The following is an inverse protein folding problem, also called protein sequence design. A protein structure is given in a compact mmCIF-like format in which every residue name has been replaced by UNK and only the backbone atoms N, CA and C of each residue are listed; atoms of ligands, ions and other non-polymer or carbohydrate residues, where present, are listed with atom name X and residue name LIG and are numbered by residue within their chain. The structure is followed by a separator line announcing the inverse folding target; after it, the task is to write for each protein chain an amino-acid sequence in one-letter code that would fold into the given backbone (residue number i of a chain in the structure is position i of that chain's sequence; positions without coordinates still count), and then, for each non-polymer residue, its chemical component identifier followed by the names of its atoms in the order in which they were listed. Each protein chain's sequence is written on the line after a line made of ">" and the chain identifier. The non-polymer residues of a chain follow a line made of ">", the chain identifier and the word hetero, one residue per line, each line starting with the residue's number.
data_IF_090901018573
#
_entry.id   IF_090901018573
#
_cell.length_a   1.000
_cell.length_b   1.000
_cell.length_c   1.000
_cell.angle_alpha   90.00
_cell.angle_beta   90.00
_cell.angle_gamma   90.00
#
_symmetry.space_group_name_H-M   'P 1'
#
loop_
_entity.id
_entity.type
_entity.pdbx_description
1 polymer ?
#
# COMPACT_ATOMS: atom_id res chain seq x y z
N UNK A 1 -15.25 -23.17 -12.54
CA UNK A 1 -14.54 -21.86 -11.47
C UNK A 1 -15.66 -20.83 -11.93
N UNK A 2 -16.63 -20.63 -10.51
CA UNK A 2 -17.53 -19.67 -9.99
C UNK A 2 -16.61 -18.07 -10.51
N UNK A 3 -17.47 -17.69 -11.45
CA UNK A 3 -17.12 -16.18 -11.79
C UNK A 3 -16.79 -15.35 -10.48
N UNK A 4 -15.73 -14.58 -10.15
CA UNK A 4 -15.85 -13.84 -9.10
C UNK A 4 -16.68 -12.18 -9.41
N UNK A 5 -17.65 -12.44 -8.18
CA UNK A 5 -18.40 -11.51 -8.26
C UNK A 5 -17.92 -9.88 -8.24
N UNK A 6 -18.46 -8.43 -8.95
CA UNK A 6 -17.47 -7.50 -8.93
C UNK A 6 -17.14 -6.99 -7.94
N UNK A 7 -18.03 -7.11 -6.44
CA UNK A 7 -17.82 -6.63 -4.92
C UNK A 7 -16.65 -7.94 -4.55
N UNK A 8 -16.04 -8.67 -4.87
CA UNK A 8 -15.17 -9.59 -4.30
C UNK A 8 -14.07 -9.10 -5.07
N UNK A 9 -14.01 -8.54 -6.48
CA UNK A 9 -12.82 -8.02 -7.16
C UNK A 9 -12.38 -7.06 -6.72
N UNK A 10 -13.67 -6.26 -6.61
CA UNK A 10 -13.30 -4.64 -6.01
C UNK A 10 -12.27 -4.66 -4.44
N UNK A 11 -12.61 -6.00 -3.68
CA UNK A 11 -11.99 -6.11 -2.48
C UNK A 11 -11.22 -6.55 -2.42
N UNK A 12 -10.67 -7.23 -3.51
CA UNK A 12 -9.29 -8.00 -4.21
C UNK A 12 -8.12 -6.95 -3.66
N UNK A 13 -8.51 -6.20 -4.90
CA UNK A 13 -7.69 -4.93 -5.36
C UNK A 13 -7.62 -3.93 -4.40
N UNK A 14 -8.35 -3.58 -3.32
CA UNK A 14 -8.35 -2.72 -2.70
C UNK A 14 -7.68 -3.19 -1.40
N UNK A 15 -7.87 -4.49 -1.47
CA UNK A 15 -6.91 -5.17 -0.20
C UNK A 15 -6.02 -5.65 -0.54
N UNK A 16 -5.38 -5.39 -2.05
CA UNK A 16 -3.65 -4.83 -2.62
C UNK A 16 -3.08 -3.68 -2.19
N UNK A 17 -4.03 -2.74 -2.14
CA UNK A 17 -3.89 -1.07 -2.15
C UNK A 17 -3.60 -0.56 -0.56
N UNK A 18 -4.40 -1.67 0.32
CA UNK A 18 -4.73 -1.22 1.43
C UNK A 18 -3.02 -2.06 2.38
N UNK A 19 -3.03 -3.17 1.84
CA UNK A 19 -1.43 -4.01 2.24
C UNK A 19 -0.07 -3.09 1.51
N UNK A 20 -0.27 -2.60 0.45
CA UNK A 20 1.19 -2.27 0.03
C UNK A 20 1.17 -0.84 0.99
N UNK A 21 0.17 -0.02 0.95
CA UNK A 21 0.20 1.56 1.78
C UNK A 21 0.90 1.31 2.96
N UNK A 22 0.23 0.00 3.81
CA UNK A 22 0.66 -0.09 5.09
C UNK A 22 2.61 -0.06 5.14
N UNK A 23 2.41 -0.96 4.00
CA UNK A 23 4.16 -1.99 3.97
C UNK A 23 5.21 -0.78 3.77
N UNK A 24 4.61 0.07 2.60
CA UNK A 24 5.92 0.75 2.14
C UNK A 24 5.47 2.21 2.89
N UNK A 25 4.20 2.94 3.31
CA UNK A 25 4.63 4.05 3.92
C UNK A 25 5.09 3.57 5.87
N UNK A 26 5.21 2.58 6.15
CA UNK A 26 5.97 1.88 7.61
C UNK A 26 7.16 1.92 6.91
N UNK A 27 7.97 1.43 6.10
CA UNK A 27 9.42 1.55 5.56
C UNK A 27 9.48 2.92 5.11
N UNK A 28 9.11 3.43 4.84
CA UNK A 28 9.45 5.40 3.91
C UNK A 28 9.36 5.55 5.54
N UNK A 29 8.82 5.84 6.74
CA UNK A 29 9.00 6.71 8.22
C UNK A 29 9.67 5.11 8.61
N UNK A 30 10.40 4.68 8.55
CA UNK A 30 11.32 3.72 8.87
C UNK A 30 12.62 4.70 9.03
N UNK A 31 12.84 5.25 7.59
CA UNK A 31 14.34 6.23 7.21
C UNK A 31 13.97 7.49 8.49
N UNK A 32 12.90 7.90 8.79
CA UNK A 32 12.58 9.06 9.53
C UNK A 32 12.92 8.86 10.87
N UNK A 33 12.46 7.74 11.63
CA UNK A 33 12.69 6.97 13.34
C UNK A 33 14.38 7.63 13.42
N UNK A 34 15.20 7.21 12.25
CA UNK A 34 17.08 7.27 12.68
C UNK A 34 16.74 9.19 12.53
N UNK A 35 16.31 10.10 11.41
CA UNK A 35 16.61 11.37 11.14
C UNK A 35 16.03 12.05 12.59
N UNK A 36 15.19 11.68 13.27
CA UNK A 36 14.26 12.11 14.05
C UNK A 36 15.16 12.12 15.68
N UNK A 37 16.01 11.49 15.13
CA UNK A 37 17.06 11.52 17.01
C UNK A 37 18.35 12.74 16.67
N UNK A 38 18.54 13.12 15.27
CA UNK A 38 19.33 14.00 15.32
C UNK A 38 19.11 15.17 14.29
N UNK A 39 17.41 15.23 13.99
CA UNK A 39 17.27 16.45 13.05
C UNK A 39 15.39 16.66 12.91
N UNK A 40 15.05 17.24 12.06
CA UNK A 40 13.26 17.65 11.96
C UNK A 40 13.01 16.92 11.05
N UNK A 41 11.86 16.07 11.22
CA UNK A 41 11.51 15.56 9.78
C UNK A 41 10.49 16.54 9.37
N UNK A 42 10.17 16.82 7.82
CA UNK A 42 8.75 17.41 7.31
C UNK A 42 7.75 16.64 6.41
N UNK A 43 7.00 16.33 7.89
CA UNK A 43 5.79 16.11 7.87
C UNK A 43 4.55 16.86 7.24
N UNK A 44 4.69 18.02 6.95
CA UNK A 44 3.79 18.83 6.28
C UNK A 44 3.90 18.89 4.99
N UNK A 45 4.91 18.40 4.08
CA UNK A 45 5.49 18.13 2.96
C UNK A 45 5.08 16.83 2.45
N UNK A 46 5.24 15.79 3.39
CA UNK A 46 4.72 14.71 3.61
C UNK A 46 3.22 14.44 3.51
N UNK A 47 2.47 15.40 3.85
CA UNK A 47 0.67 15.20 3.99
C UNK A 47 0.22 15.87 3.00
N UNK A 48 1.02 16.95 2.56
CA UNK A 48 0.49 17.80 1.12
C UNK A 48 1.09 16.73 -0.17
N UNK A 49 1.69 16.04 -0.23
CA UNK A 49 1.98 15.41 -1.08
C UNK A 49 1.10 14.32 -1.35
N UNK A 50 0.87 13.54 0.38
CA UNK A 50 -0.48 12.90 0.01
C UNK A 50 -1.94 12.81 0.24
N UNK A 51 -1.88 14.07 -0.24
CA UNK A 51 -3.30 14.81 0.00
C UNK A 51 -4.07 14.56 1.27
N UNK A 52 -3.38 14.46 2.12
CA UNK A 52 -4.25 14.10 3.69
C UNK A 52 -4.22 15.31 4.24
N UNK A 53 -4.88 15.48 5.83
CA UNK A 53 -5.08 16.72 6.50
C UNK A 53 -3.75 16.68 7.50
N UNK A 54 -3.17 18.01 7.25
CA UNK A 54 -2.00 18.17 8.48
C UNK A 54 -2.71 18.46 9.52
N UNK A 55 -2.82 17.55 10.66
CA UNK A 55 -3.45 18.27 11.99
C UNK A 55 -2.48 18.10 13.19
N UNK A 56 -1.60 18.18 12.91
CA UNK A 56 -0.70 17.31 13.61
C UNK A 56 0.49 18.73 14.35
N UNK A 57 0.88 18.62 15.56
CA UNK A 57 1.53 19.98 16.57
C UNK A 57 3.17 19.65 16.31
N UNK A 58 3.29 18.68 16.17
CA UNK A 58 4.90 18.33 16.38
C UNK A 58 5.14 17.50 15.34
N UNK A 59 6.61 16.57 15.18
CA UNK A 59 7.27 15.63 14.28
C UNK A 59 6.43 14.29 15.77
N UNK A 60 6.62 14.24 17.02
CA UNK A 60 6.30 13.39 17.74
C UNK A 60 4.91 12.69 17.56
N UNK A 61 3.76 14.47 17.77
CA UNK A 61 2.21 14.40 17.09
C UNK A 61 2.16 13.09 16.14
N UNK A 62 2.63 13.84 15.03
CA UNK A 62 3.12 13.17 13.90
C UNK A 62 3.53 11.57 13.74
N UNK A 63 4.40 11.26 14.09
CA UNK A 63 4.87 9.80 14.45
C UNK A 63 3.83 9.23 14.71
N UNK A 64 3.54 9.59 15.84
CA UNK A 64 1.83 8.70 16.77
C UNK A 64 0.81 8.63 16.16
N UNK A 65 0.36 10.12 15.84
CA UNK A 65 -1.45 10.13 15.57
C UNK A 65 -1.43 9.75 14.08
N UNK A 66 -0.52 9.89 12.82
CA UNK A 66 -0.68 9.12 11.55
C UNK A 66 0.04 7.76 11.89
N UNK A 67 0.60 7.39 12.57
CA UNK A 67 0.99 5.83 12.99
C UNK A 67 -0.50 4.92 13.14
N UNK A 68 -0.87 5.24 14.68
CA UNK A 68 -2.05 4.76 15.63
C UNK A 68 -3.23 5.32 15.56
N UNK A 69 -3.74 6.33 15.60
CA UNK A 69 -4.98 7.30 15.76
C UNK A 69 -6.27 6.33 14.74
N UNK A 70 -7.27 5.65 15.42
CA UNK A 70 -7.66 4.94 14.20
C UNK A 70 -9.34 6.10 14.35
N UNK A 71 -9.06 7.34 14.69
CA UNK A 71 -10.42 7.84 14.25
C UNK A 71 -9.93 9.10 13.60
N UNK A 72 -8.45 9.20 13.18
CA UNK A 72 -8.03 9.66 11.91
C UNK A 72 -8.39 8.71 10.71
N UNK A 73 -9.10 9.38 9.78
CA UNK A 73 -9.27 8.10 8.24
C UNK A 73 -8.19 7.97 7.13
N UNK A 74 -7.16 8.90 7.42
CA UNK A 74 -5.76 8.76 6.65
C UNK A 74 -4.79 7.87 7.59
N UNK A 75 -5.17 7.65 8.81
CA UNK A 75 -3.51 6.84 9.32
C UNK A 75 -3.59 5.46 9.15
N UNK A 76 -2.70 5.23 9.18
CA UNK A 76 -1.75 3.86 9.27
C UNK A 76 -2.93 2.68 9.74
N UNK A 77 -3.33 2.99 11.27
CA UNK A 77 -4.51 2.32 11.71
C UNK A 77 -5.47 2.03 11.00
N UNK A 78 -6.06 2.94 10.58
CA UNK A 78 -7.46 2.83 9.37
C UNK A 78 -7.39 2.23 8.29
N UNK A 79 -6.13 2.15 7.79
CA UNK A 79 -5.54 2.05 6.47
C UNK A 79 -5.74 -0.07 6.83
N UNK A 80 -4.81 -0.20 7.78
CA UNK A 80 -4.55 -1.57 8.30
C UNK A 80 -6.22 -2.05 8.92
N UNK A 81 -6.89 -1.47 9.78
CA UNK A 81 -8.36 -1.90 9.70
C UNK A 81 -9.02 -2.27 8.80
N UNK A 82 -9.18 -1.29 7.68
CA UNK A 82 -9.78 -1.46 6.01
C UNK A 82 -9.42 -2.73 5.51
N UNK A 83 -7.91 -2.95 5.29
CA UNK A 83 -7.04 -4.03 4.87
C UNK A 83 -7.44 -5.35 5.65
N UNK A 84 -7.79 -5.69 6.83
CA UNK A 84 -8.62 -6.67 7.23
C UNK A 84 -9.76 -6.86 7.03
N UNK A 85 -11.00 -6.01 7.15
CA UNK A 85 -12.11 -6.19 6.94
C UNK A 85 -12.06 -6.28 5.60
N UNK A 86 -11.04 -5.85 4.47
CA UNK A 86 -10.96 -6.78 3.23
C UNK A 86 -10.98 -8.31 3.10
N UNK A 87 -10.03 -8.64 3.73
CA UNK A 87 -9.76 -9.66 4.20
C UNK A 87 -10.44 -11.19 4.97
N UNK A 88 -11.41 -10.51 5.77
CA UNK A 88 -12.54 -11.33 6.39
C UNK A 88 -13.51 -11.89 5.69
N UNK A 89 -14.16 -10.54 4.70
CA UNK A 89 -14.79 -11.13 3.67
C UNK A 89 -14.63 -11.44 2.63
N UNK A 90 -13.25 -11.78 2.64
CA UNK A 90 -12.79 -12.67 1.26
C UNK A 90 -11.62 -14.14 2.26
N UNK A 91 -12.43 -14.25 3.01
CA UNK A 91 -11.66 -15.44 3.86
C UNK A 91 -11.62 -16.66 3.18
N UNK A 92 -13.22 -16.92 2.76
CA UNK A 92 -13.00 -18.37 1.56
C UNK A 92 -12.41 -18.45 0.35
N UNK A 93 -11.79 -17.07 -0.12
CA UNK A 93 -11.02 -16.98 -1.21
C UNK A 93 -9.69 -16.89 -0.91
N UNK A 94 -9.27 -16.01 0.29
CA UNK A 94 -7.59 -16.10 0.59
C UNK A 94 -7.53 -17.06 1.11
N UNK A 95 -8.15 -18.04 1.81
CA UNK A 95 -8.19 -18.65 3.14
C UNK A 95 -7.66 -18.33 4.39
N UNK A 96 -7.82 -19.05 5.37
CA UNK A 96 -7.60 -18.80 6.69
C UNK A 96 -6.07 -18.42 7.15
N UNK A 97 -4.92 -19.20 6.56
CA UNK A 97 -3.45 -19.21 6.78
C UNK A 97 -3.42 -17.73 6.36
N UNK A 98 -3.22 -17.39 5.04
CA UNK A 98 -3.45 -16.09 4.55
C UNK A 98 -3.82 -14.63 5.56
N UNK A 99 -5.35 -14.73 5.26
CA UNK A 99 -5.68 -13.79 6.78
C UNK A 99 -5.15 -13.64 7.83
N UNK A 100 -4.64 -15.03 8.10
CA UNK A 100 -4.01 -14.87 10.40
C UNK A 100 -2.82 -13.80 9.91
N UNK A 101 -2.16 -13.72 8.61
CA UNK A 101 -1.00 -12.70 8.76
C UNK A 101 -1.31 -11.34 8.77
N UNK A 102 -2.96 -10.88 8.60
CA UNK A 102 -3.55 -9.93 8.40
C UNK A 102 -3.77 -9.06 9.84
N UNK A 103 -4.50 -10.30 10.41
CA UNK A 103 -4.53 -10.12 11.66
C UNK A 103 -3.86 -9.89 12.74
N UNK A 104 -2.30 -10.68 12.54
CA UNK A 104 -1.07 -10.21 12.94
C UNK A 104 -0.68 -9.07 13.02
N UNK A 105 -0.73 -8.60 11.45
CA UNK A 105 -0.24 -6.84 11.40
C UNK A 105 -0.77 -6.34 12.03
N UNK A 106 -2.59 -6.08 12.41
CA UNK A 106 -3.28 -5.41 12.87
C UNK A 106 -2.96 -5.59 14.21
N UNK A 107 -2.97 -6.46 15.06
CA UNK A 107 -2.28 -7.10 16.05
C UNK A 107 -1.26 -6.17 16.86
N UNK A 108 -0.24 -6.56 15.93
CA UNK A 108 1.53 -6.03 15.88
C UNK A 108 1.27 -4.16 15.86
N UNK A 109 -0.04 -3.81 15.48
CA UNK A 109 0.01 -2.45 15.45
C UNK A 109 -0.51 -1.55 16.52
N UNK A 110 -1.62 -2.56 16.99
CA UNK A 110 -2.30 -2.16 17.98
C UNK A 110 -1.30 -2.21 19.71
N UNK A 111 -0.43 -3.63 19.67
CA UNK A 111 0.51 -3.55 20.17
C UNK A 111 1.45 -2.56 20.65
N UNK A 112 1.76 -2.18 19.52
CA UNK A 112 3.07 -1.37 19.02
C UNK A 112 3.28 0.44 19.54
N UNK A 113 1.25 0.69 19.88
CA UNK A 113 1.19 1.96 20.43
C UNK A 113 1.51 2.19 21.89
N UNK A 114 1.27 0.85 22.63
CA UNK A 114 1.72 1.22 23.98
C UNK A 114 3.22 1.00 24.42
N UNK A 115 4.03 0.82 23.79
CA UNK A 115 5.45 0.43 23.73
C UNK A 115 6.34 1.36 23.94
N UNK A 116 7.35 1.14 24.70
CA UNK A 116 8.37 2.46 24.84
C UNK A 116 9.12 2.40 23.99
N UNK A 117 8.96 1.88 22.89
CA UNK A 117 9.91 1.99 21.40
C UNK A 117 9.00 1.31 20.25
N UNK A 118 8.74 2.42 19.65
CA UNK A 118 7.62 1.66 18.31
C UNK A 118 8.67 0.86 17.18
N UNK A 119 9.73 1.25 17.25
CA UNK A 119 10.57 0.83 16.09
C UNK A 119 10.59 -0.65 15.93
N UNK A 120 11.31 -1.51 17.09
CA UNK A 120 11.04 -2.83 16.87
C UNK A 120 9.74 -3.66 16.46
N UNK A 121 8.62 -3.02 17.28
CA UNK A 121 7.39 -3.57 16.92
C UNK A 121 6.46 -3.41 15.69
N UNK A 122 6.95 -2.00 14.83
CA UNK A 122 6.70 -1.64 13.61
C UNK A 122 7.46 -2.63 12.76
N UNK A 123 8.70 -2.83 13.05
CA UNK A 123 9.29 -3.79 12.08
C UNK A 123 8.59 -4.93 12.30
N UNK A 124 7.88 -5.74 12.80
CA UNK A 124 7.31 -7.02 12.53
C UNK A 124 5.61 -6.55 12.34
N UNK A 125 5.69 -5.43 11.90
CA UNK A 125 3.99 -5.66 11.50
C UNK A 125 4.80 -5.62 9.83
N UNK A 126 5.71 -4.65 9.17
CA UNK A 126 6.31 -4.89 7.93
C UNK A 126 6.55 -6.51 7.75
N UNK A 127 7.20 -7.48 8.73
CA UNK A 127 7.20 -8.38 8.80
C UNK A 127 6.00 -9.92 8.13
N UNK A 128 5.04 -9.14 9.34
CA UNK A 128 3.97 -10.10 8.87
C UNK A 128 3.39 -9.44 7.38
N UNK A 129 3.28 -7.96 7.01
CA UNK A 129 3.10 -7.76 5.87
C UNK A 129 3.44 -8.48 4.47
N UNK A 130 5.09 -8.96 4.81
CA UNK A 130 5.56 -9.96 3.60
C UNK A 130 5.03 -11.15 3.66
N UNK A 131 5.19 -11.92 5.08
CA UNK A 131 4.51 -13.12 5.48
C UNK A 131 3.34 -13.26 4.99
N UNK A 132 2.38 -11.90 4.63
CA UNK A 132 1.22 -11.94 4.06
C UNK A 132 1.61 -12.35 2.72
N UNK A 133 2.23 -11.41 2.05
CA UNK A 133 3.01 -11.26 0.54
C UNK A 133 2.95 -12.82 0.04
N UNK A 134 3.67 -13.49 0.93
CA UNK A 134 4.70 -14.75 0.83
C UNK A 134 3.40 -15.76 0.43
N UNK A 135 2.64 -15.68 2.09
CA UNK A 135 1.17 -16.77 1.71
C UNK A 135 0.16 -16.62 0.98
N UNK A 136 0.15 -15.57 0.35
CA UNK A 136 -0.89 -15.31 -0.72
C UNK A 136 -0.49 -15.78 -2.45
N UNK A 137 0.75 -15.88 -2.11
CA UNK A 137 1.19 -16.11 -3.62
C UNK A 137 1.84 -17.86 -3.55
N UNK A 138 1.83 -18.62 -2.42
CA UNK A 138 1.63 -20.51 -2.01
C UNK A 138 0.49 -20.39 -2.13
N UNK A 139 -0.43 -20.07 -1.44
CA UNK A 139 -1.74 -20.85 -0.80
C UNK A 139 -2.81 -21.02 -1.95
N UNK A 140 -2.83 -19.37 -2.60
CA UNK A 140 -3.87 -19.36 -3.44
C UNK A 140 -3.76 -19.83 -4.74
N UNK A 141 -4.89 -20.84 -4.85
CA UNK A 141 -4.28 -21.76 -6.45
C UNK A 141 -4.44 -20.55 -7.32
N UNK A 142 -6.11 -19.94 -7.37
CA UNK A 142 -5.99 -19.39 -8.39
C UNK A 142 -5.56 -17.88 -8.63
N UNK A 143 -5.04 -17.78 -9.79
CA UNK A 143 -4.05 -16.58 -10.84
C UNK A 143 -4.74 -15.70 -10.62
N UNK A 144 -5.96 -15.28 -10.61
CA UNK A 144 -6.53 -14.40 -11.60
C UNK A 144 -6.77 -13.27 -9.95
N UNK A 145 -7.14 -14.51 -9.02
CA UNK A 145 -7.64 -14.08 -7.08
C UNK A 145 -5.92 -13.37 -7.16
N UNK A 146 -4.97 -13.88 -7.22
CA UNK A 146 -3.66 -13.52 -7.04
C UNK A 146 -2.93 -12.23 -7.79
N UNK A 147 -3.32 -12.32 -8.85
CA UNK A 147 -2.79 -10.94 -9.76
C UNK A 147 -3.57 -9.84 -9.67
N UNK A 148 -5.22 -9.67 -9.20
CA UNK A 148 -5.56 -8.89 -9.05
C UNK A 148 -5.50 -8.39 -7.52
N UNK A 149 -4.98 -9.22 -6.56
CA UNK A 149 -3.89 -8.40 -5.74
C UNK A 149 -2.86 -7.60 -5.80
N UNK A 150 -2.00 -8.52 -6.45
CA UNK A 150 -1.12 -7.49 -6.93
C UNK A 150 -0.67 -6.67 -8.01
N UNK A 151 -2.21 -6.50 -8.49
CA UNK A 151 -2.37 -5.18 -9.47
C UNK A 151 -2.74 -4.22 -8.22
N UNK A 152 -3.36 -4.06 -7.28
CA UNK A 152 -4.41 -3.48 -6.92
C UNK A 152 -2.31 -2.88 -5.89
N UNK A 153 -1.93 -4.07 -5.27
CA UNK A 153 -0.49 -3.23 -5.15
C UNK A 153 1.02 -2.37 -5.68
N UNK A 154 0.38 -3.31 -6.86
CA UNK A 154 1.26 -2.11 -7.82
C UNK A 154 1.23 -0.80 -8.45
N UNK A 155 -0.53 -0.36 -8.25
CA UNK A 155 -0.58 0.28 -8.24
C UNK A 155 -0.32 1.93 -7.21
N UNK A 156 -0.92 1.13 -5.95
CA UNK A 156 -0.55 1.67 -4.99
C UNK A 156 0.98 2.02 -4.68
N UNK A 157 1.86 1.36 -4.85
CA UNK A 157 3.41 1.19 -4.84
C UNK A 157 4.02 2.69 -5.91
N UNK A 158 3.06 2.34 -6.59
CA UNK A 158 3.76 3.51 -7.88
C UNK A 158 3.02 5.07 -7.36
N UNK A 159 2.08 4.90 -6.99
CA UNK A 159 1.17 6.03 -6.15
C UNK A 159 2.21 6.68 -5.43
N UNK A 160 2.81 5.93 -4.48
CA UNK A 160 3.76 6.63 -3.06
C UNK A 160 4.84 6.30 -3.58
N UNK A 161 5.30 5.96 -4.62
CA UNK A 161 6.99 6.19 -5.09
C UNK A 161 6.63 7.37 -5.89
N UNK A 162 6.01 8.04 -6.80
CA UNK A 162 5.79 9.18 -7.35
C UNK A 162 5.45 10.59 -6.40
N UNK A 163 4.40 10.24 -5.31
CA UNK A 163 3.91 11.40 -4.42
C UNK A 163 4.84 11.59 -3.55
N UNK A 164 5.85 10.62 -2.71
CA UNK A 164 6.80 10.35 -2.16
C UNK A 164 8.26 10.89 -2.70
N UNK A 165 8.62 10.90 -3.96
CA UNK A 165 9.75 11.24 -4.23
C UNK A 165 10.36 10.07 -3.89
N UNK A 166 10.19 8.96 -3.48
CA UNK A 166 10.77 7.70 -3.01
C UNK A 166 11.04 7.00 -4.11
N UNK A 167 12.09 6.12 -4.36
CA UNK A 167 12.77 5.05 -5.42
C UNK A 167 12.41 5.23 -6.66
N UNK A 168 12.23 6.66 -6.97
CA UNK A 168 11.71 6.85 -8.74
C UNK A 168 12.56 6.26 -9.72
N UNK A 169 13.98 5.86 -9.34
CA UNK A 169 14.81 4.89 -10.21
C UNK A 169 13.95 3.51 -10.63
N UNK A 170 12.96 3.04 -10.04
CA UNK A 170 12.57 1.60 -9.83
C UNK A 170 11.25 1.83 -10.72
N UNK A 171 10.48 2.97 -10.65
CA UNK A 171 9.12 3.16 -11.01
C UNK A 171 9.26 2.37 -12.58
N UNK A 172 9.80 2.41 -13.87
CA UNK A 172 10.03 1.77 -15.35
C UNK A 172 10.05 0.08 -15.02
N UNK A 173 10.72 -0.26 -13.71
CA UNK A 173 10.69 -1.63 -13.33
C UNK A 173 9.32 -2.20 -12.64
N UNK A 174 8.73 -1.63 -11.76
CA UNK A 174 7.48 -1.88 -10.73
C UNK A 174 6.16 -1.45 -12.25
N UNK A 175 6.20 -0.74 -13.03
CA UNK A 175 5.26 -0.66 -13.93
C UNK A 175 5.03 -2.10 -14.99
N UNK A 176 6.61 -2.29 -15.22
CA UNK A 176 6.59 -3.87 -16.30
C UNK A 176 6.01 -4.92 -15.32
N UNK A 177 6.45 -4.66 -14.16
CA UNK A 177 5.82 -5.99 -13.48
C UNK A 177 4.60 -5.79 -13.52
N UNK A 178 3.76 -4.21 -12.64
CA UNK A 178 2.42 -4.37 -13.09
C UNK A 178 1.64 -5.18 -14.33
N UNK A 179 2.13 -4.43 -15.52
CA UNK A 179 1.51 -5.27 -16.73
C UNK A 179 1.65 -6.32 -16.64
N UNK A 180 2.85 -7.23 -16.48
CA UNK A 180 2.83 -8.53 -17.01
C UNK A 180 1.74 -9.63 -15.94
N UNK A 181 1.01 -8.80 -14.57
CA UNK A 181 0.15 -8.77 -13.85
C UNK A 181 -1.01 -8.99 -14.50
N UNK A 182 -1.43 -7.86 -14.92
CA UNK A 182 -2.49 -7.20 -15.17
C UNK A 182 -3.12 -8.22 -16.32
N UNK A 183 -2.36 -8.37 -17.30
CA UNK A 183 -2.29 -9.38 -18.57
C UNK A 183 -2.86 -10.90 -18.05
N UNK A 184 -3.15 -10.84 -16.89
CA UNK A 184 -3.18 -12.37 -16.08
C UNK A 184 -4.69 -12.36 -15.25
N UNK A 185 -5.10 -10.77 -15.49
CA UNK A 185 -6.24 -10.43 -14.45
C UNK A 185 -7.58 -10.52 -15.39
N UNK A 186 -8.76 -11.15 -14.59
CA UNK A 186 -10.22 -10.09 -15.08
C UNK A 186 -10.17 -8.51 -15.22
N UNK A 187 -9.39 -8.04 -14.52
CA UNK A 187 -9.76 -6.41 -14.30
C UNK A 187 -9.45 -5.72 -15.79
N UNK A 188 -10.58 -4.69 -15.98
CA UNK A 188 -10.39 -3.69 -17.34
C UNK A 188 -9.56 -2.39 -17.04
N UNK A 189 -8.72 -2.66 -17.67
CA UNK A 189 -7.51 -1.06 -17.53
C UNK A 189 -8.03 0.12 -18.22
N UNK A 190 -7.90 1.21 -17.94
CA UNK A 190 -8.61 2.54 -19.16
C UNK A 190 -7.11 2.15 -20.48
N UNK A 191 -7.36 2.55 -21.27
CA UNK A 191 -7.10 1.90 -22.39
C UNK A 191 -5.60 3.34 -22.55
N UNK A 192 -6.35 4.63 -22.04
CA UNK A 192 -5.19 5.88 -22.27
C UNK A 192 -4.12 5.67 -21.24
N UNK A 193 -4.45 5.42 -19.77
CA UNK A 193 -3.46 4.92 -18.85
C UNK A 193 -3.00 4.22 -19.27
N UNK A 194 -3.38 3.21 -19.61
CA UNK A 194 -2.09 1.87 -20.18
C UNK A 194 -1.04 2.16 -20.96
N UNK A 195 -1.94 2.79 -22.71
CA UNK A 195 -0.56 3.65 -23.16
C UNK A 195 0.59 4.55 -22.59
N UNK A 196 -0.12 5.12 -21.12
CA UNK A 196 0.83 6.17 -20.71
C UNK A 196 1.73 5.67 -19.90
N UNK A 197 1.60 4.46 -19.29
CA UNK A 197 2.24 3.57 -18.57
C UNK A 197 3.49 2.86 -19.06
N UNK A 198 2.89 2.04 -20.54
CA UNK A 198 3.60 1.30 -21.23
C UNK A 198 5.21 2.59 -22.04
N UNK A 199 4.57 3.67 -22.37
CA UNK A 199 5.90 4.30 -22.73
C UNK A 199 6.69 4.99 -21.40
N UNK A 200 6.03 4.95 -20.34
CA UNK A 200 6.65 5.60 -19.19
C UNK A 200 8.57 5.29 -19.27
N UNK A 201 9.00 6.52 -18.79
CA UNK A 201 10.46 6.12 -17.83
C UNK A 201 10.58 6.46 -16.78
N UNK A 202 11.76 6.36 -15.96
CA UNK A 202 11.30 6.66 -14.51
C UNK A 202 11.53 8.25 -14.66
N UNK A 203 10.97 9.04 -13.70
CA UNK A 203 10.38 10.32 -13.99
C UNK A 203 11.56 11.12 -13.72
N UNK A 204 12.12 12.23 -14.46
CA UNK A 204 12.99 13.16 -13.61
C UNK A 204 12.64 14.54 -13.56
N UNK A 205 11.44 14.57 -13.57
CA UNK A 205 10.60 16.05 -13.36
C UNK A 205 9.42 15.75 -12.57
N UNK A 206 9.44 16.99 -11.85
CA UNK A 206 7.70 16.61 -10.82
C UNK A 206 6.63 16.52 -12.03
N UNK A 207 6.45 17.48 -13.24
CA UNK A 207 5.59 16.79 -14.38
C UNK A 207 5.79 15.95 -14.58
N UNK A 208 6.61 14.90 -15.06
CA UNK A 208 6.78 13.68 -15.29
C UNK A 208 6.17 12.76 -14.27
N UNK A 209 6.73 12.63 -12.98
CA UNK A 209 6.33 12.25 -12.26
C UNK A 209 4.27 12.58 -11.65
N UNK A 210 4.10 13.29 -12.16
CA UNK A 210 2.23 13.63 -11.86
C UNK A 210 1.38 13.78 -12.59
N UNK A 211 2.21 12.93 -14.67
CA UNK A 211 1.35 12.40 -15.42
C UNK A 211 1.30 10.73 -14.89
N UNK A 212 2.20 10.54 -14.70
CA UNK A 212 2.56 9.21 -14.38
C UNK A 212 1.60 8.80 -12.92
N UNK A 213 1.79 9.78 -12.03
CA UNK A 213 0.45 9.24 -11.33
C UNK A 213 -0.64 9.05 -11.24
N UNK A 214 -1.50 10.58 -12.67
CA UNK A 214 -2.44 10.85 -13.09
C UNK A 214 -3.00 9.03 -13.96
N UNK A 215 -2.03 8.69 -14.52
CA UNK A 215 -2.11 7.22 -15.03
C UNK A 215 -2.54 6.16 -14.47
N UNK A 216 -1.30 5.98 -13.04
CA UNK A 216 -1.62 4.87 -11.96
C UNK A 216 -2.53 5.02 -11.80
N UNK A 217 -3.07 6.22 -10.93
CA UNK A 217 -4.46 6.25 -10.12
C UNK A 217 -5.80 5.82 -11.23
N UNK A 218 -5.79 6.39 -12.50
CA UNK A 218 -6.86 6.07 -13.28
C UNK A 218 -6.81 4.57 -14.05
N UNK A 219 -5.55 3.85 -13.66
CA UNK A 219 -5.61 2.42 -14.58
C UNK A 219 -6.53 1.97 -14.32
N UNK A 220 -7.21 1.87 -13.18
CA UNK A 220 -8.91 0.75 -13.02
C UNK A 220 -9.85 1.22 -12.20
N UNK A 221 -10.61 1.40 -13.10
CA UNK A 221 -11.91 1.84 -12.23
C UNK A 221 -12.85 0.70 -11.70
N UNK A 222 -12.59 0.36 -10.24
CA UNK A 222 -13.04 -0.56 -9.43
C UNK A 222 -13.86 -0.42 -8.32
#
# INVERSE_FOLDING_TARGET
>A
MDSLSVSKVNRLFWLGRYYERLATTLSYLWDWYDVMIDGEIDYPLFCQKLSIDCCYKDDKDFMHNYVFDKDNPDSLRTVAEAMLGNGMMLREIIGSRTLAYLELAVLGLKSAEGSDSTTLPLQRVIDFLMAFRGSYDDTIDDENVRNIIKCGAGVERLSLYLRLGWHLDSVESEIGKLMKRMNRTTLQPSQSSLQALLTAKNPKTPEEARKLLEAAENLFTV
#
